data_IF_199472396313
#
_entry.id   IF_199472396313
#
_cell.length_a   1.000
_cell.length_b   1.000
_cell.length_c   1.000
_cell.angle_alpha   90.00
_cell.angle_beta   90.00
_cell.angle_gamma   90.00
#
_symmetry.space_group_name_H-M   'P 1'
#
loop_
_entity.id
_entity.type
_entity.pdbx_description
1 polymer ?
#
# COMPACT_ATOMS: atom_id res chain seq x y z
N UNK A 1 -15.36 -18.22 -1.99
CA UNK A 1 -13.82 -17.75 -1.41
C UNK A 1 -13.58 -19.60 -2.28
N UNK A 2 -12.21 -18.99 -3.23
CA UNK A 2 -11.64 -19.73 -3.96
C UNK A 2 -10.57 -20.78 -3.21
N UNK A 3 -11.34 -21.77 -2.53
CA UNK A 3 -10.65 -22.60 -1.64
C UNK A 3 -9.73 -23.74 -2.26
N UNK A 4 -10.60 -24.35 -3.36
CA UNK A 4 -10.05 -25.32 -4.36
C UNK A 4 -9.19 -24.67 -5.35
N UNK A 5 -8.63 -23.54 -6.07
CA UNK A 5 -7.65 -23.03 -6.97
C UNK A 5 -6.55 -22.83 -5.91
N UNK A 6 -6.87 -22.35 -4.42
CA UNK A 6 -5.65 -22.26 -3.63
C UNK A 6 -4.76 -23.78 -3.33
N UNK A 7 -5.30 -24.84 -3.38
CA UNK A 7 -5.30 -26.31 -3.22
C UNK A 7 -4.24 -26.36 -4.25
N UNK A 8 -4.54 -25.91 -5.48
CA UNK A 8 -4.45 -26.59 -7.04
C UNK A 8 -2.42 -25.64 -6.67
N UNK A 9 -2.02 -24.38 -6.41
CA UNK A 9 -0.94 -23.78 -6.62
C UNK A 9 0.18 -24.52 -5.87
N UNK A 10 1.09 -25.05 -6.31
CA UNK A 10 2.61 -25.00 -6.15
C UNK A 10 2.90 -24.45 -4.97
N UNK A 11 3.81 -24.76 -3.69
CA UNK A 11 4.12 -24.03 -2.96
C UNK A 11 5.75 -23.43 -3.23
N UNK A 12 6.34 -23.55 -4.36
CA UNK A 12 7.46 -23.59 -4.76
C UNK A 12 8.04 -22.82 -5.73
N UNK A 13 6.71 -21.95 -6.34
CA UNK A 13 7.44 -20.84 -6.66
C UNK A 13 8.76 -20.18 -6.32
N UNK A 14 9.80 -20.16 -6.79
CA UNK A 14 10.61 -19.57 -6.42
C UNK A 14 10.72 -17.99 -6.45
N UNK A 15 10.62 -17.05 -5.30
CA UNK A 15 10.36 -16.22 -5.38
C UNK A 15 11.56 -14.86 -5.20
N UNK A 16 12.00 -14.49 -5.97
CA UNK A 16 13.46 -13.73 -6.38
C UNK A 16 12.99 -12.49 -5.52
N UNK A 17 13.22 -12.36 -4.18
CA UNK A 17 12.89 -11.25 -3.35
C UNK A 17 14.40 -10.35 -3.48
N UNK A 18 13.69 -9.14 -4.38
CA UNK A 18 14.56 -8.13 -4.91
C UNK A 18 14.97 -7.32 -3.37
N UNK A 19 16.29 -7.56 -3.30
CA UNK A 19 16.52 -6.17 -2.33
C UNK A 19 16.44 -4.74 -2.59
N UNK A 20 15.95 -4.47 -1.52
CA UNK A 20 15.55 -2.67 -1.94
C UNK A 20 16.78 -1.97 -0.77
N UNK A 21 17.15 -1.10 -1.29
CA UNK A 21 18.14 -0.32 -0.62
C UNK A 21 17.21 0.90 0.59
N UNK A 22 16.42 1.53 -0.53
CA UNK A 22 15.62 2.86 -0.36
C UNK A 22 14.13 2.88 -0.92
N UNK A 23 13.20 2.98 0.42
CA UNK A 23 11.84 3.12 -0.27
C UNK A 23 11.40 4.66 0.70
N UNK A 24 10.41 4.64 0.17
CA UNK A 24 9.39 5.55 0.25
C UNK A 24 7.95 4.96 0.74
N UNK A 25 7.57 5.31 2.11
CA UNK A 25 5.91 4.75 2.54
C UNK A 25 4.99 5.98 3.09
N UNK A 26 4.03 5.69 2.76
CA UNK A 26 2.89 6.70 3.04
C UNK A 26 1.55 6.23 3.26
N UNK A 27 0.25 6.86 3.71
CA UNK A 27 -0.98 6.32 3.68
C UNK A 27 -1.82 7.51 2.82
N UNK A 28 -2.91 6.79 2.06
CA UNK A 28 -3.59 7.58 1.59
C UNK A 28 -5.18 7.24 2.39
N UNK A 29 -5.61 8.43 1.86
CA UNK A 29 -7.08 8.37 2.97
C UNK A 29 -8.20 8.27 1.30
N UNK A 30 -9.28 7.64 1.99
CA UNK A 30 -10.25 7.30 1.23
C UNK A 30 -11.65 6.90 2.54
N UNK A 31 -13.26 6.85 2.11
CA UNK A 31 -14.07 6.37 3.14
C UNK A 31 -14.79 5.53 2.35
N UNK A 32 -15.76 4.39 2.95
CA UNK A 32 -16.66 3.51 2.25
C UNK A 32 -18.07 3.80 3.04
N UNK A 33 -18.54 4.25 2.10
CA UNK A 33 -19.96 4.60 2.55
C UNK A 33 -20.65 6.04 2.95
N UNK A 34 -20.03 6.64 3.57
CA UNK A 34 -19.24 7.55 4.81
C UNK A 34 -18.38 8.21 4.89
N UNK A 35 -18.05 9.92 5.19
CA UNK A 35 -16.56 9.99 5.62
C UNK A 35 -16.74 9.44 7.19
N UNK A 36 -17.67 9.36 7.85
CA UNK A 36 -17.57 8.18 9.32
C UNK A 36 -17.00 7.19 9.33
N UNK A 37 -16.81 6.72 7.86
CA UNK A 37 -16.02 5.13 8.09
C UNK A 37 -15.01 5.45 6.85
N UNK A 38 -13.89 5.68 7.61
CA UNK A 38 -12.40 6.01 7.10
C UNK A 38 -11.90 4.96 6.22
N UNK A 39 -10.97 4.93 5.04
CA UNK A 39 -10.60 3.51 4.85
C UNK A 39 -9.07 3.99 4.05
N UNK A 40 -7.71 3.45 4.94
CA UNK A 40 -6.63 4.10 4.32
C UNK A 40 -6.01 2.89 3.50
N UNK A 41 -4.79 2.97 2.84
CA UNK A 41 -4.30 2.29 1.62
C UNK A 41 -3.27 3.04 2.46
N UNK A 42 -2.37 1.97 2.87
CA UNK A 42 -0.92 1.94 3.17
C UNK A 42 0.24 1.33 2.01
N UNK A 43 0.69 2.00 1.47
CA UNK A 43 1.88 1.40 0.44
C UNK A 43 2.97 1.56 0.96
N UNK A 44 4.11 1.08 0.60
CA UNK A 44 5.57 1.74 0.27
C UNK A 44 5.76 1.22 -1.42
N UNK A 45 6.52 2.13 -1.72
CA UNK A 45 7.18 2.20 -3.21
C UNK A 45 8.98 2.06 -3.12
N UNK A 46 9.38 1.23 -3.89
CA UNK A 46 10.83 1.60 -4.25
C UNK A 46 11.23 2.75 -4.94
N UNK A 47 12.20 3.22 -4.19
CA UNK A 47 12.25 5.10 -4.50
C UNK A 47 13.22 5.55 -5.75
N UNK A 48 14.03 4.36 -6.37
CA UNK A 48 14.83 4.88 -7.73
C UNK A 48 13.60 4.47 -8.83
N UNK A 49 12.72 3.31 -8.77
CA UNK A 49 12.31 2.92 -9.75
C UNK A 49 10.71 3.40 -9.65
N UNK A 50 10.11 3.53 -8.26
CA UNK A 50 8.93 4.29 -7.90
C UNK A 50 7.76 2.63 -8.13
N UNK A 51 8.33 1.61 -7.86
CA UNK A 51 7.48 -0.07 -7.86
C UNK A 51 7.02 0.06 -6.69
N UNK A 52 5.81 -0.45 -6.49
CA UNK A 52 4.82 -0.80 -5.17
C UNK A 52 5.87 -2.14 -4.48
N UNK A 53 6.00 -1.97 -3.33
CA UNK A 53 6.51 -3.47 -2.62
C UNK A 53 5.86 -4.25 -1.82
N UNK A 54 4.45 -3.02 -1.29
CA UNK A 54 3.38 -3.99 -0.20
C UNK A 54 2.64 -2.94 -0.20
N UNK A 55 1.17 -3.15 -0.27
CA UNK A 55 0.19 -2.45 0.30
C UNK A 55 -0.73 -2.86 1.44
N UNK A 56 -1.67 -2.28 2.09
CA UNK A 56 -2.53 -2.95 2.94
C UNK A 56 -3.79 -2.21 3.40
N UNK A 57 -5.01 -2.18 3.15
CA UNK A 57 -5.84 -1.58 3.91
C UNK A 57 -6.59 -1.84 4.75
N UNK A 58 -6.77 -0.30 5.72
CA UNK A 58 -7.41 -0.53 7.12
C UNK A 58 -7.89 0.68 7.47
N UNK A 59 -7.47 1.01 8.90
CA UNK A 59 -7.38 1.75 9.79
C UNK A 59 -6.07 2.86 9.67
N UNK A 60 -6.13 3.93 9.87
CA UNK A 60 -4.88 4.44 10.84
C UNK A 60 -4.47 4.56 11.80
N UNK A 61 -4.33 3.48 11.91
CA UNK A 61 -4.01 2.71 13.38
C UNK A 61 -2.35 1.34 13.18
N UNK A 62 -1.36 1.79 14.30
CA UNK A 62 -0.39 0.86 14.21
C UNK A 62 -0.37 -0.98 14.16
N UNK A 63 -2.02 -1.26 13.94
CA UNK A 63 -1.81 -2.44 13.85
C UNK A 63 -1.97 -2.86 12.50
N UNK A 64 -2.13 -1.99 11.42
CA UNK A 64 -2.33 -2.11 10.09
C UNK A 64 -0.93 -1.41 9.60
N UNK A 65 -0.13 -0.75 10.10
CA UNK A 65 1.21 -0.60 10.03
C UNK A 65 2.39 -1.75 10.12
N UNK A 66 2.22 -2.35 11.27
CA UNK A 66 2.77 -3.58 11.46
C UNK A 66 2.78 -4.98 10.80
N UNK A 67 1.33 -4.75 9.73
CA UNK A 67 0.65 -5.55 8.92
C UNK A 67 1.74 -5.36 7.45
N UNK A 68 1.74 -4.19 7.37
CA UNK A 68 2.83 -3.48 6.02
C UNK A 68 3.87 -3.73 6.22
N UNK A 69 4.57 -3.27 7.99
CA UNK A 69 6.18 -4.10 8.09
C UNK A 69 6.36 -5.13 7.88
N UNK A 70 5.77 -6.56 7.88
CA UNK A 70 5.51 -7.85 7.69
C UNK A 70 5.85 -8.03 6.02
N UNK A 71 4.89 -7.35 5.45
CA UNK A 71 4.65 -7.51 4.11
C UNK A 71 6.64 -6.77 3.64
N UNK A 72 6.85 -5.76 4.16
CA UNK A 72 8.07 -5.23 3.54
C UNK A 72 9.60 -5.60 4.41
N UNK A 73 9.49 -6.59 5.47
CA UNK A 73 10.42 -7.11 5.79
C UNK A 73 11.51 -8.13 4.90
N UNK A 74 10.98 -9.35 3.78
CA UNK A 74 11.55 -9.66 3.19
C UNK A 74 12.59 -8.74 1.71
N UNK A 75 12.31 -7.39 2.07
CA UNK A 75 12.97 -6.57 0.52
C UNK A 75 14.19 -5.98 1.59
N UNK A 76 14.60 -6.13 2.95
CA UNK A 76 15.51 -5.59 4.00
C UNK A 76 16.20 -4.47 3.87
N UNK A 77 14.99 -3.28 3.68
CA UNK A 77 14.69 -2.12 3.06
C UNK A 77 15.46 -1.31 4.51
N UNK A 78 16.96 -0.75 3.73
CA UNK A 78 17.53 -0.03 4.81
C UNK A 78 17.53 1.15 4.94
N UNK A 79 16.72 2.21 3.83
CA UNK A 79 16.71 3.86 4.46
C UNK A 79 15.06 3.53 4.12
N UNK A 80 14.06 4.27 4.91
CA UNK A 80 12.75 4.77 4.62
C UNK A 80 12.61 6.06 4.59
N UNK A 81 11.39 6.74 3.94
CA UNK A 81 11.66 7.86 3.75
C UNK A 81 9.89 8.15 4.04
N UNK A 82 9.31 8.70 4.64
CA UNK A 82 7.88 9.12 5.16
C UNK A 82 7.54 10.25 5.26
N UNK A 83 6.24 10.89 5.49
CA UNK A 83 5.79 11.88 6.01
C UNK A 83 6.18 12.13 7.95
N UNK A 84 5.86 13.01 8.45
CA UNK A 84 5.71 13.27 10.08
C UNK A 84 4.72 12.25 10.42
N UNK A 85 4.30 11.61 9.79
CA UNK A 85 3.10 11.05 11.14
C UNK A 85 3.28 10.20 12.40
N UNK A 86 2.83 10.53 13.01
CA UNK A 86 3.21 9.74 14.29
C UNK A 86 3.96 8.03 14.91
N UNK A 87 2.97 7.52 13.76
CA UNK A 87 3.16 5.92 14.00
C UNK A 87 4.24 5.48 13.46
N UNK A 88 4.97 6.30 12.55
CA UNK A 88 6.24 5.43 12.55
C UNK A 88 7.26 5.94 12.95
N UNK A 89 6.96 7.05 13.99
CA UNK A 89 7.84 6.76 15.50
C UNK A 89 8.11 5.81 15.99
N UNK A 90 6.60 4.88 16.18
CA UNK A 90 6.86 3.52 17.07
C UNK A 90 6.94 2.25 16.57
N UNK A 91 6.73 2.60 15.31
CA UNK A 91 6.85 1.07 14.56
C UNK A 91 7.78 1.02 13.79
N UNK A 92 9.35 1.02 14.08
CA UNK A 92 10.70 1.41 12.93
C UNK A 92 10.26 -0.06 11.78
N UNK A 93 10.06 0.56 11.05
CA UNK A 93 9.89 -0.31 9.50
C UNK A 93 11.17 -0.60 8.40
N UNK A 94 12.50 0.12 9.26
CA UNK A 94 13.83 0.28 8.20
C UNK A 94 14.98 0.55 9.41
N UNK A 95 16.19 0.03 9.41
CA UNK A 95 17.38 0.28 10.26
C UNK A 95 17.49 1.85 10.25
N UNK A 96 16.98 2.66 8.85
CA UNK A 96 17.55 4.21 9.04
C UNK A 96 16.15 4.80 8.49
N UNK A 97 15.64 5.55 9.65
CA UNK A 97 14.32 6.31 9.12
C UNK A 97 14.23 8.01 8.70
N UNK A 98 14.19 8.03 8.03
CA UNK A 98 14.17 9.90 7.48
C UNK A 98 12.91 10.27 7.41
N UNK A 99 12.51 11.29 8.28
CA UNK A 99 11.04 12.11 8.54
C UNK A 99 11.32 13.36 7.64
N UNK A 100 10.35 13.72 6.64
CA UNK A 100 10.14 14.82 6.29
C UNK A 100 9.98 14.52 4.56
N UNK A 101 8.79 16.07 3.96
CA UNK A 101 7.65 15.89 3.03
C UNK A 101 9.05 15.78 1.82
N UNK A 102 10.41 16.31 1.48
CA UNK A 102 11.66 16.67 0.45
C UNK A 102 11.56 15.51 0.01
N UNK A 103 11.54 14.61 0.47
CA UNK A 103 11.55 12.90 0.01
C UNK A 103 10.69 11.80 -0.03
N UNK A 104 9.39 12.65 -0.28
CA UNK A 104 8.21 11.39 -0.22
C UNK A 104 7.72 11.86 -1.61
N UNK A 105 8.25 12.54 -2.63
CA UNK A 105 7.49 13.04 -3.43
C UNK A 105 7.09 11.96 -4.76
N UNK A 106 7.68 10.85 -4.85
CA UNK A 106 7.14 9.80 -5.78
C UNK A 106 6.15 9.13 -5.37
N UNK A 107 6.17 8.91 -4.14
CA UNK A 107 4.53 8.17 -3.25
C UNK A 107 3.75 9.27 -3.65
N UNK A 108 3.72 10.24 -3.40
CA UNK A 108 2.67 11.64 -3.69
C UNK A 108 2.31 11.83 -4.99
N UNK A 109 3.40 11.55 -5.95
CA UNK A 109 2.77 11.42 -7.38
C UNK A 109 2.38 10.12 -7.52
N UNK A 110 2.58 8.81 -6.95
CA UNK A 110 1.92 7.78 -7.22
C UNK A 110 0.23 7.93 -5.91
N UNK A 111 0.15 8.32 -5.58
CA UNK A 111 -1.49 8.86 -5.12
C UNK A 111 -1.74 9.70 -5.84
N UNK A 112 -1.63 11.14 -6.82
CA UNK A 112 -2.05 11.40 -7.57
C UNK A 112 -2.51 10.43 -8.89
N UNK A 113 -1.59 9.94 -9.30
CA UNK A 113 -1.70 8.76 -10.24
C UNK A 113 -3.16 7.76 -10.03
N UNK A 114 -3.19 7.10 -8.62
CA UNK A 114 -4.16 6.21 -8.22
C UNK A 114 -5.74 6.71 -8.40
N UNK A 115 -5.91 8.21 -7.36
CA UNK A 115 -6.71 9.25 -8.27
C UNK A 115 -7.22 9.56 -8.88
N UNK A 116 -6.60 9.47 -10.18
CA UNK A 116 -6.82 9.68 -11.29
C UNK A 116 -7.63 8.60 -11.41
N UNK A 117 -6.76 7.22 -11.78
CA UNK A 117 -7.40 6.21 -12.19
C UNK A 117 -8.70 5.36 -11.59
N UNK A 118 -8.52 5.31 -10.33
CA UNK A 118 -9.60 5.15 -9.51
C UNK A 118 -10.53 5.81 -8.77
N UNK A 119 -11.51 6.38 -9.44
CA UNK A 119 -12.37 6.91 -9.11
C UNK A 119 -13.46 7.25 -7.86
N UNK A 120 -13.39 6.07 -7.32
CA UNK A 120 -13.84 5.94 -5.59
C UNK A 120 -12.73 6.10 -4.36
N UNK A 121 -11.54 6.77 -5.07
CA UNK A 121 -10.91 7.33 -3.85
C UNK A 121 -10.86 9.15 -4.38
N UNK A 122 -11.42 9.47 -5.14
CA UNK A 122 -11.33 11.10 -5.52
C UNK A 122 -12.57 11.33 -4.28
N UNK A 123 -13.91 11.22 -4.85
CA UNK A 123 -15.05 12.23 -4.77
C UNK A 123 -16.20 11.67 -4.08
N UNK A 124 -17.16 11.84 -3.20
CA UNK A 124 -18.16 11.65 -3.03
C UNK A 124 -19.23 11.43 -3.73
N UNK A 125 -19.29 12.03 -4.28
CA UNK A 125 -20.48 12.83 -5.66
C UNK A 125 -20.53 12.05 -6.65
N UNK A 126 -19.48 11.66 -6.80
CA UNK A 126 -18.90 10.70 -8.18
C UNK A 126 -18.98 9.14 -8.55
N UNK A 127 -18.35 8.74 -7.37
CA UNK A 127 -18.05 7.21 -7.29
C UNK A 127 -17.46 7.20 -5.86
N UNK A 128 -18.26 6.33 -4.96
CA UNK A 128 -17.86 5.90 -3.54
C UNK A 128 -18.18 4.03 -3.54
N UNK A 129 -17.36 3.90 -2.32
CA UNK A 129 -17.69 2.20 -2.24
C UNK A 129 -18.88 2.43 -0.81
N UNK A 130 -20.00 0.97 -1.10
CA UNK A 130 -20.81 1.20 0.00
C UNK A 130 -20.28 -0.07 1.04
N UNK A 131 -19.35 -1.01 0.37
CA UNK A 131 -19.11 -1.92 1.32
C UNK A 131 -17.69 -1.78 1.19
N UNK A 132 -16.95 -2.20 2.63
CA UNK A 132 -15.14 -2.31 2.63
C UNK A 132 -14.86 -3.78 1.73
N UNK A 133 -15.41 -4.66 1.76
CA UNK A 133 -14.61 -5.80 0.80
C UNK A 133 -14.55 -5.41 -0.57
N UNK A 134 -16.11 -4.56 -1.27
CA UNK A 134 -15.97 -4.26 -2.26
C UNK A 134 -14.59 -2.98 -3.01
N UNK A 135 -14.14 -2.25 -2.10
CA UNK A 135 -13.80 -1.25 -1.50
C UNK A 135 -12.17 -1.56 -2.12
N UNK A 136 -11.70 -2.52 -0.83
CA UNK A 136 -10.33 -2.89 -1.05
C UNK A 136 -10.88 -4.19 -2.25
N UNK A 137 -11.19 -4.35 -2.45
CA UNK A 137 -10.92 -5.78 -3.65
C UNK A 137 -10.84 -5.07 -4.82
N UNK A 138 -11.40 -4.22 -5.34
CA UNK A 138 -11.49 -2.54 -6.65
C UNK A 138 -9.96 -1.96 -6.66
N UNK A 139 -9.89 -1.43 -5.16
CA UNK A 139 -8.62 -0.82 -5.14
C UNK A 139 -6.98 -1.59 -5.67
N UNK A 140 -7.86 -3.09 -4.44
CA UNK A 140 -6.56 -4.26 -4.47
C UNK A 140 -6.67 -4.93 -6.40
N UNK A 141 -7.39 -5.11 -6.72
CA UNK A 141 -6.98 -5.50 -8.27
C UNK A 141 -6.54 -4.41 -9.12
N UNK A 142 -6.88 -3.43 -9.23
CA UNK A 142 -5.80 -2.51 -9.66
C UNK A 142 -4.74 -2.56 -9.78
N UNK A 143 -4.37 -2.44 -8.52
CA UNK A 143 -2.94 -2.45 -8.21
C UNK A 143 -2.09 -3.39 -8.15
N UNK A 144 -2.60 -4.74 -8.10
CA UNK A 144 -2.15 -6.28 -8.72
C UNK A 144 -1.86 -6.37 -9.81
N UNK A 145 -3.43 -5.55 -11.28
CA UNK A 145 -2.82 -5.67 -12.52
C UNK A 145 -2.03 -4.57 -12.54
N UNK A 146 -1.84 -3.87 -12.28
CA UNK A 146 -1.01 -2.16 -12.82
C UNK A 146 0.29 -2.01 -12.11
N UNK A 147 0.64 -2.17 -10.93
CA UNK A 147 1.32 -2.03 -10.01
C UNK A 147 2.71 -3.62 -10.33
N UNK A 148 1.93 -4.54 -10.26
CA UNK A 148 2.47 -6.18 -9.96
C UNK A 148 2.36 -6.62 -11.12
N UNK A 149 1.77 -6.32 -12.02
CA UNK A 149 1.79 -6.75 -13.18
C UNK A 149 1.17 -7.95 -13.60
N UNK A 150 0.27 -8.69 -12.38
CA UNK A 150 -0.95 -9.65 -12.70
C UNK A 150 -1.63 -9.79 -13.58
N UNK A 151 -2.29 -10.64 -14.25
CA UNK A 151 -2.93 -11.32 -15.04
C UNK A 151 -3.86 -11.52 -14.20
N UNK A 152 -5.31 -10.71 -14.19
CA UNK A 152 -6.34 -10.78 -13.40
C UNK A 152 -7.14 -10.26 -14.17
#
# INVERSE_FOLDING_TARGET
MNHQLLAELTPETPVDVVRVDQAEADEMWSFVGSKANPRWSWHAIERQSGRVLAYVFGTRKDAVLKELRKLLEPFGIVKLFTDDWGAYHHTPLASKHFVGKRNTQRIERKHLTWRTRIKRLARKTICFSKCEVMHDTVIGLFINRYEFGLEI
#
